data_IF_088261590412
#
_entry.id   IF_088261590412
#
_cell.length_a   1.000
_cell.length_b   1.000
_cell.length_c   1.000
_cell.angle_alpha   90.00
_cell.angle_beta   90.00
_cell.angle_gamma   90.00
#
_symmetry.space_group_name_H-M   'P 1'
#
loop_
_entity.id
_entity.type
_entity.pdbx_description
1 polymer ?
#
# COMPACT_ATOMS: atom_id res chain seq x y z
N UNK A 1 37.14 44.37 -19.94
CA UNK A 1 36.73 42.94 -21.00
C UNK A 1 36.39 41.80 -20.17
N UNK A 2 35.93 41.65 -18.57
CA UNK A 2 35.54 40.22 -18.52
C UNK A 2 33.82 40.14 -18.56
N UNK A 3 33.00 40.74 -19.03
CA UNK A 3 31.54 40.78 -19.22
C UNK A 3 31.43 39.95 -20.53
N UNK A 4 32.53 40.40 -21.72
CA UNK A 4 32.02 39.43 -22.77
C UNK A 4 32.41 38.18 -23.01
N UNK A 5 33.46 37.71 -21.79
CA UNK A 5 34.06 35.81 -21.86
C UNK A 5 32.63 35.44 -20.83
N UNK A 6 32.22 35.86 -20.19
CA UNK A 6 30.87 35.40 -19.52
C UNK A 6 29.87 34.93 -20.52
N UNK A 7 29.51 35.95 -21.16
CA UNK A 7 28.51 35.53 -22.03
C UNK A 7 29.08 34.62 -23.30
N UNK A 8 29.99 34.15 -23.46
CA UNK A 8 30.41 33.02 -24.75
C UNK A 8 30.19 31.94 -23.42
N UNK A 9 30.77 31.65 -22.80
CA UNK A 9 30.87 30.59 -21.63
C UNK A 9 29.11 30.39 -21.50
N UNK A 10 28.10 30.99 -20.90
CA UNK A 10 27.03 30.83 -21.02
C UNK A 10 26.08 30.10 -22.21
N UNK A 11 26.73 30.67 -23.02
CA UNK A 11 25.91 29.82 -25.21
C UNK A 11 26.72 28.58 -25.18
N UNK A 12 28.21 28.62 -24.43
CA UNK A 12 28.63 27.38 -24.88
C UNK A 12 27.81 25.97 -23.58
N UNK A 13 27.53 26.33 -22.92
CA UNK A 13 26.95 25.34 -21.61
C UNK A 13 25.65 25.44 -21.97
N UNK A 14 24.91 26.20 -22.41
CA UNK A 14 23.31 25.57 -22.80
C UNK A 14 23.19 25.00 -24.23
N UNK A 15 24.30 25.06 -24.61
CA UNK A 15 24.62 24.36 -26.27
C UNK A 15 24.80 22.47 -25.86
N UNK A 16 25.68 22.21 -24.99
CA UNK A 16 26.26 20.89 -24.20
C UNK A 16 25.02 20.47 -23.79
N UNK A 17 24.67 20.90 -22.84
CA UNK A 17 22.92 20.69 -22.49
C UNK A 17 21.98 20.56 -22.88
N UNK A 18 21.42 20.74 -24.30
CA UNK A 18 20.75 20.50 -25.39
C UNK A 18 21.41 19.39 -25.89
N UNK A 19 22.74 19.25 -26.60
CA UNK A 19 22.85 18.30 -27.21
C UNK A 19 23.25 16.66 -26.66
N UNK A 20 23.47 17.16 -24.97
CA UNK A 20 23.18 16.04 -24.03
C UNK A 20 22.04 15.50 -24.38
N UNK A 21 21.18 15.85 -23.87
CA UNK A 21 19.40 15.73 -23.63
C UNK A 21 19.00 14.62 -25.11
N UNK A 22 19.27 15.42 -26.42
CA UNK A 22 18.82 14.93 -27.06
C UNK A 22 19.76 13.46 -27.12
N UNK A 23 21.09 13.45 -27.29
CA UNK A 23 21.55 12.27 -27.03
C UNK A 23 21.42 11.07 -26.29
N UNK A 24 20.67 11.70 -25.02
CA UNK A 24 20.25 10.54 -24.16
C UNK A 24 18.51 9.95 -24.51
N UNK A 25 17.56 11.15 -24.87
CA UNK A 25 16.77 10.82 -25.68
C UNK A 25 16.68 9.72 -27.12
N UNK A 26 17.54 9.87 -27.75
CA UNK A 26 17.65 8.99 -28.82
C UNK A 26 18.20 7.25 -28.17
N UNK A 27 19.31 7.76 -27.23
CA UNK A 27 19.96 6.15 -26.59
C UNK A 27 18.11 5.63 -25.93
N UNK A 28 17.55 6.11 -25.43
CA UNK A 28 16.24 5.46 -24.91
C UNK A 28 15.50 4.72 -26.03
N UNK A 29 15.43 5.57 -27.02
CA UNK A 29 14.15 4.99 -27.98
C UNK A 29 15.37 3.52 -29.01
N UNK A 30 16.41 3.26 -28.37
CA UNK A 30 17.01 2.39 -29.35
C UNK A 30 17.17 1.25 -28.57
N UNK A 31 17.10 1.66 -26.87
CA UNK A 31 16.64 0.21 -26.16
C UNK A 31 15.98 -0.99 -26.69
N UNK A 32 16.26 -2.02 -26.89
CA UNK A 32 15.55 -2.86 -27.61
C UNK A 32 14.74 -3.26 -26.67
N UNK A 33 12.79 -2.81 -26.54
CA UNK A 33 11.95 -3.58 -25.99
C UNK A 33 12.03 -4.81 -25.88
N UNK A 34 11.64 -5.14 -24.58
CA UNK A 34 11.70 -6.63 -24.03
C UNK A 34 10.47 -6.65 -24.99
N UNK A 35 10.88 -8.07 -25.79
CA UNK A 35 9.73 -8.67 -27.02
C UNK A 35 8.65 -9.56 -25.76
N UNK A 36 7.49 -9.23 -25.47
CA UNK A 36 6.34 -9.66 -24.99
C UNK A 36 6.85 -10.95 -25.17
N UNK A 37 6.48 -11.98 -24.20
CA UNK A 37 6.49 -13.55 -24.62
C UNK A 37 4.89 -13.54 -24.74
N UNK A 38 4.73 -13.86 -26.25
CA UNK A 38 3.40 -14.05 -26.54
C UNK A 38 3.11 -15.64 -25.81
N UNK A 39 2.32 -15.28 -24.48
CA UNK A 39 1.94 -16.22 -23.78
C UNK A 39 1.06 -17.21 -25.45
N UNK A 40 1.91 -18.29 -26.30
CA UNK A 40 1.36 -19.43 -26.74
C UNK A 40 -0.32 -19.45 -26.29
N UNK A 41 -1.80 -19.11 -26.95
CA UNK A 41 -2.95 -19.24 -26.88
C UNK A 41 -2.88 -20.39 -27.61
N UNK A 42 -3.13 -21.16 -26.69
CA UNK A 42 -3.38 -22.74 -26.65
C UNK A 42 -4.32 -23.05 -27.54
N UNK A 43 -4.50 -23.75 -28.90
CA UNK A 43 -6.31 -23.19 -30.01
C UNK A 43 -6.89 -24.10 -28.67
N UNK A 44 -8.20 -23.88 -28.78
CA UNK A 44 -9.41 -24.64 -28.31
C UNK A 44 -9.54 -25.97 -28.80
N UNK A 45 -9.28 -26.76 -28.18
CA UNK A 45 -9.73 -28.60 -28.08
C UNK A 45 -11.34 -28.62 -27.50
N UNK A 46 -12.13 -28.82 -28.36
CA UNK A 46 -13.50 -29.11 -28.08
C UNK A 46 -13.82 -30.78 -27.30
N UNK A 47 -13.70 -30.89 -26.44
CA UNK A 47 -13.74 -31.83 -25.87
C UNK A 47 -14.93 -32.03 -24.71
N UNK A 48 -16.25 -31.86 -25.04
CA UNK A 48 -16.79 -33.31 -24.66
C UNK A 48 -17.00 -33.86 -23.49
N UNK A 49 -18.71 -33.84 -23.00
CA UNK A 49 -19.51 -34.12 -21.47
C UNK A 49 -18.81 -35.16 -21.13
N UNK A 50 -18.63 -35.14 -19.80
CA UNK A 50 -18.85 -36.47 -18.68
C UNK A 50 -17.88 -37.36 -18.42
N UNK A 51 -16.81 -36.53 -17.34
CA UNK A 51 -16.22 -37.89 -16.56
C UNK A 51 -15.84 -37.43 -15.14
N UNK A 52 -15.83 -38.34 -14.43
CA UNK A 52 -16.26 -38.33 -12.96
C UNK A 52 -14.90 -37.34 -12.07
N UNK A 53 -15.63 -36.75 -10.79
CA UNK A 53 -14.92 -36.11 -9.81
C UNK A 53 -13.81 -36.96 -8.99
N UNK A 54 -12.59 -36.85 -9.29
CA UNK A 54 -11.46 -37.91 -8.72
C UNK A 54 -10.86 -36.94 -7.72
N UNK A 55 -11.32 -37.54 -6.54
CA UNK A 55 -10.86 -36.63 -5.58
C UNK A 55 -9.70 -36.62 -4.78
N UNK A 56 -8.11 -36.27 -5.18
CA UNK A 56 -6.85 -36.42 -4.55
C UNK A 56 -6.96 -36.10 -3.53
N UNK A 57 -7.07 -37.07 -2.63
CA UNK A 57 -6.11 -36.88 -1.41
C UNK A 57 -4.73 -36.67 -1.37
N UNK A 58 -3.95 -35.68 -1.03
CA UNK A 58 -2.82 -35.12 -0.64
C UNK A 58 -2.19 -36.21 0.22
N UNK A 59 -1.79 -37.06 -0.08
CA UNK A 59 -0.84 -38.13 1.22
C UNK A 59 -0.20 -37.09 2.47
N UNK A 60 -0.51 -37.11 3.41
CA UNK A 60 0.87 -36.81 4.81
C UNK A 60 1.84 -37.27 4.29
N UNK A 61 2.82 -36.46 3.82
CA UNK A 61 4.46 -36.81 3.50
C UNK A 61 4.86 -36.73 4.89
N UNK A 62 5.64 -38.05 5.26
CA UNK A 62 6.38 -38.05 6.42
C UNK A 62 7.30 -37.03 6.59
N UNK A 63 7.17 -36.72 7.54
CA UNK A 63 8.76 -35.50 8.21
C UNK A 63 9.62 -36.43 8.73
N UNK A 64 10.08 -37.35 7.70
CA UNK A 64 11.75 -38.00 7.54
C UNK A 64 13.07 -36.81 7.79
N UNK A 65 12.75 -36.50 9.00
CA UNK A 65 13.99 -35.58 9.61
C UNK A 65 14.92 -36.85 9.75
N UNK A 66 16.58 -36.91 8.62
CA UNK A 66 17.75 -36.68 9.22
C UNK A 66 18.45 -36.57 7.95
N UNK A 67 19.14 -36.14 7.39
CA UNK A 67 20.38 -35.48 7.14
C UNK A 67 21.02 -34.29 6.97
N UNK A 68 21.87 -34.37 7.85
CA UNK A 68 23.07 -33.34 8.24
C UNK A 68 23.81 -32.82 7.05
N UNK A 69 23.98 -32.16 6.17
CA UNK A 69 24.83 -31.63 5.45
C UNK A 69 25.65 -31.05 6.37
N UNK A 70 26.84 -31.39 6.08
CA UNK A 70 28.05 -30.84 6.88
C UNK A 70 28.68 -29.51 5.77
N UNK A 71 28.37 -28.42 6.49
CA UNK A 71 29.21 -27.02 6.24
C UNK A 71 30.52 -27.32 6.00
N UNK A 72 31.16 -26.80 4.68
CA UNK A 72 32.62 -26.94 4.59
C UNK A 72 32.97 -25.77 5.59
N UNK A 73 33.76 -25.82 6.81
CA UNK A 73 34.65 -24.95 7.23
C UNK A 73 35.75 -24.34 6.28
N UNK A 74 35.77 -23.25 6.34
CA UNK A 74 37.29 -22.49 6.36
C UNK A 74 37.41 -21.73 5.14
N UNK A 75 36.64 -20.65 4.57
CA UNK A 75 37.96 -19.31 4.27
C UNK A 75 38.18 -18.03 4.60
N UNK A 76 38.66 -17.98 5.68
CA UNK A 76 39.44 -16.81 6.95
C UNK A 76 39.81 -15.66 6.22
N UNK A 77 39.81 -15.01 5.48
CA UNK A 77 40.02 -13.71 4.29
C UNK A 77 40.55 -12.58 5.66
N UNK A 78 41.67 -13.10 5.98
CA UNK A 78 42.48 -11.65 6.74
C UNK A 78 42.01 -10.68 6.02
N UNK A 79 41.52 -9.69 6.27
CA UNK A 79 41.43 -8.29 6.13
C UNK A 79 42.22 -7.28 6.79
N UNK A 80 43.50 -7.20 7.16
CA UNK A 80 44.11 -6.53 8.13
C UNK A 80 44.01 -5.12 7.79
N UNK A 81 43.28 -4.44 9.07
CA UNK A 81 42.90 -2.70 9.70
C UNK A 81 43.81 -1.89 8.99
N UNK A 82 43.58 -1.26 7.54
CA UNK A 82 44.58 0.39 7.71
C UNK A 82 43.99 1.07 8.12
N UNK A 83 45.04 1.51 8.97
CA UNK A 83 44.87 2.51 9.79
C UNK A 83 45.23 3.97 8.91
N UNK A 84 43.53 4.37 9.11
CA UNK A 84 43.69 6.33 8.93
C UNK A 84 43.83 7.33 9.74
N UNK A 85 44.89 7.32 10.66
CA UNK A 85 44.79 8.43 11.23
C UNK A 85 45.00 9.58 10.08
N UNK A 86 43.42 10.31 10.37
CA UNK A 86 44.17 11.74 10.34
C UNK A 86 42.94 12.94 10.97
N UNK A 87 43.53 13.11 12.31
CA UNK A 87 43.16 14.20 13.10
C UNK A 87 42.80 15.77 12.12
N UNK A 88 41.76 16.31 11.77
CA UNK A 88 42.13 17.66 11.84
C UNK A 88 40.68 17.95 13.26
N UNK A 89 41.35 18.82 14.06
CA UNK A 89 40.21 19.42 15.14
C UNK A 89 39.91 20.61 14.49
N UNK A 90 38.90 20.18 14.09
CA UNK A 90 37.51 21.67 14.15
C UNK A 90 37.29 22.20 15.45
N UNK A 91 37.86 23.21 15.95
CA UNK A 91 37.76 24.07 17.08
C UNK A 91 36.22 24.44 17.21
N UNK A 92 35.45 23.72 18.42
CA UNK A 92 33.75 23.65 18.58
C UNK A 92 33.69 24.51 20.14
N UNK A 93 33.44 25.67 19.69
CA UNK A 93 33.04 26.88 20.39
C UNK A 93 32.10 26.20 21.61
N UNK A 94 31.85 26.91 22.55
CA UNK A 94 31.28 26.35 23.81
C UNK A 94 29.73 26.47 23.68
N UNK A 95 28.71 25.54 23.35
CA UNK A 95 27.45 26.11 23.14
C UNK A 95 26.77 26.00 24.60
N UNK A 96 26.84 27.31 25.20
CA UNK A 96 25.80 27.54 26.24
C UNK A 96 24.89 26.79 26.88
N UNK A 97 24.38 25.84 27.24
CA UNK A 97 23.67 25.57 27.57
C UNK A 97 22.35 26.42 28.06
N UNK A 98 21.50 26.56 27.55
CA UNK A 98 19.91 27.10 27.81
C UNK A 98 19.28 26.25 28.69
N UNK A 99 18.64 27.11 29.75
CA UNK A 99 17.87 26.22 30.71
C UNK A 99 16.23 25.48 30.13
N UNK A 100 16.03 24.36 30.79
CA UNK A 100 15.54 23.29 30.58
C UNK A 100 14.18 23.97 30.77
N UNK A 101 13.36 23.72 30.08
CA UNK A 101 11.74 24.19 30.26
C UNK A 101 10.90 23.02 31.44
N UNK A 102 11.31 23.88 32.24
CA UNK A 102 9.91 22.88 33.26
C UNK A 102 8.73 22.43 32.99
N UNK A 103 8.61 21.19 32.81
CA UNK A 103 7.09 20.29 32.53
C UNK A 103 6.08 20.46 33.53
N UNK A 104 4.76 20.93 33.60
CA UNK A 104 4.29 21.63 34.72
C UNK A 104 3.68 19.64 35.19
N UNK A 105 3.96 19.45 36.24
CA UNK A 105 3.31 18.13 37.02
C UNK A 105 1.83 18.20 36.60
N UNK A 106 0.85 17.81 35.60
CA UNK A 106 -0.61 17.41 35.49
C UNK A 106 -1.32 15.80 35.80
N UNK A 107 -1.17 15.98 37.25
CA UNK A 107 -1.85 14.59 37.90
C UNK A 107 -3.32 15.63 38.22
N UNK A 108 -4.15 16.02 36.98
CA UNK A 108 -5.37 15.92 37.50
C UNK A 108 -6.40 14.78 37.65
N UNK A 109 -6.83 14.33 39.13
CA UNK A 109 -7.92 13.29 38.76
C UNK A 109 -8.77 13.14 38.30
N UNK A 110 -9.22 12.20 37.24
CA UNK A 110 -10.30 11.93 36.74
C UNK A 110 -11.31 11.65 37.76
N UNK A 111 -13.01 12.18 37.99
CA UNK A 111 -13.51 11.85 38.61
C UNK A 111 -14.23 10.17 38.08
N UNK A 112 -13.91 9.13 39.52
CA UNK A 112 -14.69 8.16 39.40
C UNK A 112 -16.06 7.89 39.03
N UNK A 113 -16.88 7.95 37.78
CA UNK A 113 -17.85 7.79 37.49
C UNK A 113 -18.66 6.85 37.53
N UNK A 114 -19.55 6.44 38.88
CA UNK A 114 -20.55 5.65 39.21
C UNK A 114 -21.51 5.02 37.70
N UNK A 115 -20.86 3.67 37.93
CA UNK A 115 -21.65 2.70 36.75
C UNK A 115 -23.19 2.48 36.89
N UNK A 116 -24.29 4.05 36.70
CA UNK A 116 -25.46 3.51 37.10
C UNK A 116 -25.81 1.91 35.81
N UNK A 117 -26.39 1.27 37.05
CA UNK A 117 -26.61 -0.03 36.22
C UNK A 117 -27.41 -0.09 34.69
N UNK A 118 -27.45 -0.97 34.43
CA UNK A 118 -28.04 -1.59 32.35
C UNK A 118 -29.07 -2.21 32.85
N UNK A 119 -30.56 -1.81 32.14
CA UNK A 119 -31.40 -2.48 32.21
C UNK A 119 -31.22 -3.82 31.85
N UNK A 120 -31.80 -5.06 32.26
CA UNK A 120 -32.03 -6.24 32.02
C UNK A 120 -32.91 -5.61 30.48
N UNK A 121 -32.49 -6.77 29.23
CA UNK A 121 -33.68 -6.97 28.26
C UNK A 121 -34.33 -7.83 27.98
N UNK A 122 -35.71 -7.30 28.54
CA UNK A 122 -36.90 -8.51 28.35
C UNK A 122 -36.91 -9.25 27.57
N UNK A 123 -36.88 -10.45 27.68
CA UNK A 123 -37.05 -12.19 27.06
C UNK A 123 -38.72 -12.04 27.10
N UNK A 124 -39.82 -11.39 25.42
CA UNK A 124 -40.82 -11.90 25.23
C UNK A 124 -41.23 -11.36 23.84
N UNK A 125 -40.96 -11.93 22.70
CA UNK A 125 -42.14 -12.11 21.56
C UNK A 125 -42.08 -13.82 21.29
N UNK A 126 -43.59 -13.45 20.56
CA UNK A 126 -44.22 -14.65 20.48
C UNK A 126 -43.62 -15.04 18.94
N UNK A 127 -43.82 -16.60 18.72
CA UNK A 127 -43.24 -17.02 17.62
C UNK A 127 -45.18 -16.64 16.65
N UNK A 128 -44.79 -15.72 15.40
CA UNK A 128 -45.50 -16.35 14.43
C UNK A 128 -45.55 -17.09 13.11
N UNK A 129 -45.63 -17.66 13.25
CA UNK A 129 -45.43 -19.01 11.84
C UNK A 129 -46.57 -18.75 10.74
N UNK A 130 -45.59 -18.43 9.21
CA UNK A 130 -46.64 -18.77 8.10
C UNK A 130 -47.31 -17.79 7.45
N UNK A 131 -46.25 -17.10 6.35
CA UNK A 131 -46.86 -16.95 5.10
C UNK A 131 -47.84 -16.73 4.43
N UNK A 132 -47.41 -15.05 3.74
CA UNK A 132 -48.03 -14.64 2.65
C UNK A 132 -47.05 -14.07 1.70
N UNK A 133 -46.13 -14.70 1.20
CA UNK A 133 -45.39 -13.73 0.08
C UNK A 133 -45.71 -12.74 -0.87
N UNK A 134 -45.72 -11.27 -0.18
CA UNK A 134 -45.92 -10.15 -0.78
C UNK A 134 -44.02 -10.22 -1.66
N UNK A 135 -43.76 -10.70 -2.53
CA UNK A 135 -42.96 -9.98 -3.20
C UNK A 135 -42.83 -8.80 -3.38
N UNK A 136 -42.05 -8.02 -2.08
CA UNK A 136 -41.60 -6.42 -2.57
C UNK A 136 -40.06 -6.79 -3.62
N UNK A 137 -40.13 -6.72 -4.63
CA UNK A 137 -38.23 -6.83 -4.93
C UNK A 137 -37.90 -6.09 -3.62
N UNK A 138 -36.46 -7.00 -3.43
CA UNK A 138 -35.60 -6.24 -2.53
C UNK A 138 -35.35 -4.76 -3.08
N UNK A 139 -35.44 -4.19 -2.12
CA UNK A 139 -34.91 -2.70 -1.68
C UNK A 139 -33.47 -2.77 -2.56
N UNK A 140 -32.77 -2.08 -3.60
CA UNK A 140 -31.60 -1.49 -4.05
C UNK A 140 -30.90 -1.72 -2.75
N UNK A 141 -29.34 -2.94 -3.01
CA UNK A 141 -28.85 -2.38 -1.61
C UNK A 141 -28.23 -1.09 -1.75
N UNK A 142 -27.89 -0.21 -0.81
CA UNK A 142 -27.63 0.67 -0.40
C UNK A 142 -25.98 0.98 -1.35
N UNK A 143 -26.25 1.96 -2.31
CA UNK A 143 -25.21 2.42 -3.18
C UNK A 143 -24.39 2.97 -2.38
N UNK A 144 -23.65 3.20 -1.02
CA UNK A 144 -22.73 3.58 -0.88
C UNK A 144 -21.62 2.46 -0.85
N UNK A 145 -21.08 2.04 -1.78
CA UNK A 145 -20.09 1.76 -1.55
C UNK A 145 -18.94 2.15 -0.66
N UNK A 146 -18.02 1.87 0.59
CA UNK A 146 -17.24 2.91 1.61
C UNK A 146 -16.05 3.57 0.71
N UNK A 147 -16.09 3.13 -0.53
CA UNK A 147 -14.33 3.75 -1.72
C UNK A 147 -14.87 4.81 -1.84
N UNK A 148 -13.75 5.44 -2.05
CA UNK A 148 -13.47 6.80 -2.59
C UNK A 148 -12.48 5.96 -3.58
N UNK A 149 -13.29 6.77 -5.20
CA UNK A 149 -12.83 6.48 -6.45
C UNK A 149 -11.64 7.74 -6.65
N UNK A 150 -10.33 6.67 -7.01
CA UNK A 150 -9.22 7.65 -6.87
C UNK A 150 -9.56 8.59 -8.72
N UNK A 151 -9.36 9.91 -8.45
CA UNK A 151 -9.33 10.50 -9.40
C UNK A 151 -7.89 10.65 -10.46
N UNK A 152 -8.72 10.73 -11.59
CA UNK A 152 -7.12 10.91 -12.84
C UNK A 152 -5.93 11.49 -12.31
N UNK A 153 -5.72 12.14 -11.12
CA UNK A 153 -5.13 12.84 -10.29
C UNK A 153 -3.97 12.06 -9.87
N UNK A 154 -4.76 11.16 -8.83
CA UNK A 154 -4.41 10.29 -7.86
C UNK A 154 -2.74 9.32 -8.39
N UNK A 155 -1.70 9.56 -7.47
CA UNK A 155 -0.62 9.30 -8.19
C UNK A 155 -0.10 7.78 -7.76
N UNK A 156 -0.38 6.77 -8.71
CA UNK A 156 -0.58 5.65 -9.18
C UNK A 156 1.50 5.37 -9.37
N UNK A 157 1.80 4.49 -8.02
CA UNK A 157 2.93 4.08 -8.19
C UNK A 157 3.29 2.65 -9.55
N UNK A 158 4.67 2.79 -9.98
CA UNK A 158 4.98 2.07 -11.40
C UNK A 158 4.67 1.00 -10.92
N UNK A 159 3.55 0.29 -12.67
CA UNK A 159 3.15 -1.14 -12.34
C UNK A 159 2.17 -1.21 -11.29
N UNK A 160 1.69 -0.35 -10.92
CA UNK A 160 0.23 -0.45 -10.50
C UNK A 160 -0.67 -0.72 -11.26
N UNK A 161 -1.69 -1.89 -10.77
CA UNK A 161 -2.89 -2.02 -11.53
C UNK A 161 -3.97 -2.13 -10.76
N UNK A 162 -5.33 -1.56 -11.43
CA UNK A 162 -6.21 -1.80 -10.76
C UNK A 162 -7.04 -3.35 -10.82
N UNK A 163 -8.41 -2.83 -10.05
CA UNK A 163 -8.71 -4.29 -9.74
C UNK A 163 -8.64 -5.46 -9.10
N UNK A 164 -7.41 -4.79 -7.68
CA UNK A 164 -7.56 -6.29 -7.08
C UNK A 164 -8.74 -6.43 -5.87
N UNK A 165 -8.99 -7.37 -5.67
CA UNK A 165 -10.26 -8.38 -5.63
C UNK A 165 -11.58 -8.16 -6.41
N UNK A 166 -11.14 -7.89 -7.71
CA UNK A 166 -12.54 -7.43 -8.28
C UNK A 166 -13.04 -6.07 -8.17
N UNK A 167 -12.39 -5.25 -7.49
CA UNK A 167 -12.61 -3.62 -7.24
C UNK A 167 -11.91 -2.68 -7.70
N UNK A 168 -12.77 -1.88 -8.68
CA UNK A 168 -11.80 -0.82 -9.59
C UNK A 168 -11.36 0.02 -8.70
N UNK A 169 -11.26 0.21 -7.45
CA UNK A 169 -11.19 1.18 -6.51
C UNK A 169 -9.83 0.84 -5.57
N UNK A 170 -9.70 -0.63 -6.29
CA UNK A 170 -8.23 -1.69 -5.33
C UNK A 170 -7.34 -0.97 -6.52
N UNK A 171 -5.93 -1.01 -5.91
CA UNK A 171 -4.87 -1.04 -6.89
C UNK A 171 -3.41 -1.76 -6.30
N UNK A 172 -3.21 -2.68 -6.63
CA UNK A 172 -1.87 -3.88 -6.65
C UNK A 172 -0.89 -3.72 -7.39
N UNK A 173 0.50 -3.61 -6.58
CA UNK A 173 1.40 -3.44 -7.16
C UNK A 173 2.66 -4.47 -6.37
N UNK A 174 2.55 -5.63 -7.54
CA UNK A 174 3.85 -6.48 -7.63
C UNK A 174 5.16 -6.18 -7.74
N UNK A 175 6.06 -6.97 -6.81
CA UNK A 175 7.48 -6.62 -7.20
C UNK A 175 7.83 -4.85 -6.90
N UNK A 176 7.38 -4.17 -6.70
CA UNK A 176 7.81 -2.99 -6.06
C UNK A 176 8.24 -2.45 -5.20
N UNK A 177 8.72 -3.53 -4.09
CA UNK A 177 9.25 -2.98 -2.93
C UNK A 177 8.14 -3.80 -1.63
N UNK A 178 8.65 -3.06 -0.36
CA UNK A 178 7.86 -3.41 0.23
C UNK A 178 6.74 -2.49 0.80
N UNK A 179 5.79 -2.81 1.48
CA UNK A 179 4.44 -2.15 1.44
C UNK A 179 4.61 -0.59 2.11
N UNK A 180 5.86 -0.75 2.79
CA UNK A 180 6.17 0.93 3.38
C UNK A 180 6.68 2.00 2.04
N UNK A 181 7.51 1.21 1.59
CA UNK A 181 8.10 1.65 0.59
C UNK A 181 7.08 2.63 -0.48
N UNK A 182 6.45 1.89 -0.53
CA UNK A 182 4.77 2.38 -1.75
C UNK A 182 4.21 3.09 -0.58
N UNK A 183 3.71 2.77 0.51
CA UNK A 183 3.08 3.63 1.08
C UNK A 183 3.66 5.33 1.19
N UNK A 184 5.44 5.19 1.42
CA UNK A 184 6.05 6.30 1.43
C UNK A 184 5.85 7.13 0.23
N UNK A 185 6.04 5.95 -0.98
CA UNK A 185 6.09 6.97 -2.19
C UNK A 185 4.51 7.19 -2.53
N UNK A 186 3.88 7.21 -1.78
CA UNK A 186 2.21 7.58 -2.45
C UNK A 186 2.16 8.53 -1.52
N UNK A 187 2.32 8.90 -0.07
CA UNK A 187 2.50 9.98 0.84
C UNK A 187 2.66 10.73 0.20
N UNK A 188 4.52 10.80 -0.31
CA UNK A 188 4.83 11.64 -0.39
C UNK A 188 4.50 12.50 -2.09
N UNK A 189 3.69 11.55 -2.66
CA UNK A 189 3.36 12.22 -4.32
C UNK A 189 2.06 13.13 -3.89
N UNK A 190 1.28 12.57 -2.10
CA UNK A 190 0.20 13.04 -2.29
C UNK A 190 0.26 14.64 -1.56
N UNK A 191 0.70 14.56 -0.63
CA UNK A 191 1.64 15.92 -0.11
C UNK A 191 1.84 16.90 -1.39
N UNK A 192 2.99 16.40 -2.12
CA UNK A 192 3.51 17.35 -3.24
C UNK A 192 2.06 17.98 -3.99
N UNK A 193 0.83 17.39 -4.21
CA UNK A 193 -0.24 17.45 -4.57
C UNK A 193 -1.36 18.58 -3.81
N UNK A 194 -1.04 18.59 -2.93
CA UNK A 194 -1.66 19.88 -1.21
C UNK A 194 -1.83 18.96 -0.63
N UNK A 195 -1.77 18.02 -0.60
CA UNK A 195 -2.97 16.77 0.41
C UNK A 195 -2.79 16.79 2.07
N UNK A 196 -3.11 17.29 2.81
CA UNK A 196 -2.72 16.56 4.50
C UNK A 196 -2.93 15.36 4.69
N UNK A 197 -1.63 15.09 5.24
CA UNK A 197 -1.69 13.41 5.85
C UNK A 197 -1.39 13.01 6.63
N UNK A 198 -1.79 12.28 7.35
CA UNK A 198 -1.46 11.63 9.08
C UNK A 198 -1.55 10.12 9.31
N UNK A 199 -0.61 9.78 9.50
CA UNK A 199 -0.37 8.14 9.69
C UNK A 199 -1.23 7.71 11.09
N UNK A 200 -1.99 6.42 10.77
CA UNK A 200 -2.25 6.47 12.01
C UNK A 200 -1.71 4.90 13.26
N UNK A 201 -1.39 5.62 13.95
CA UNK A 201 -0.12 4.46 14.39
C UNK A 201 -1.16 3.86 15.51
N UNK A 202 -2.29 3.87 16.06
CA UNK A 202 -3.57 3.36 16.77
C UNK A 202 -3.85 2.45 16.36
N UNK A 203 -3.79 1.92 15.27
CA UNK A 203 -4.35 0.37 14.62
C UNK A 203 -3.19 -0.38 14.13
N UNK A 204 -2.71 -1.17 15.17
CA UNK A 204 -1.19 -1.81 15.26
C UNK A 204 -1.62 -2.88 14.73
N UNK A 205 -1.16 -3.26 13.59
CA UNK A 205 -1.57 -4.57 12.81
C UNK A 205 -0.49 -4.75 11.54
N UNK A 206 -0.03 -5.94 12.10
CA UNK A 206 1.37 -6.48 11.03
C UNK A 206 0.82 -6.02 9.71
N UNK A 207 1.66 -5.50 9.02
CA UNK A 207 1.60 -5.27 7.47
C UNK A 207 0.32 -4.74 6.90
N UNK A 208 -0.21 -3.62 7.57
CA UNK A 208 -0.85 -2.65 6.94
C UNK A 208 -0.41 -1.06 7.46
N UNK A 209 -0.77 -0.39 6.76
CA UNK A 209 -0.18 1.03 7.01
C UNK A 209 -1.76 1.93 6.98
N UNK A 210 -2.06 2.69 7.32
CA UNK A 210 -3.41 3.60 7.35
C UNK A 210 -2.96 4.94 7.23
N UNK A 211 -3.57 5.98 6.93
CA UNK A 211 -3.43 7.67 6.31
C UNK A 211 -4.67 8.10 6.49
N UNK A 212 -4.35 9.38 7.11
CA UNK A 212 -5.69 10.02 6.88
C UNK A 212 -5.17 11.21 6.01
N UNK A 213 -5.84 11.59 4.95
CA UNK A 213 -6.24 12.46 4.08
C UNK A 213 -7.24 13.83 4.06
N UNK A 214 -6.71 14.90 4.01
CA UNK A 214 -7.66 15.86 3.40
C UNK A 214 -7.01 16.27 2.30
N UNK A 215 -8.12 16.51 1.62
CA UNK A 215 -7.92 17.26 0.47
C UNK A 215 -7.71 18.33 0.16
N UNK A 216 -6.53 19.16 -0.58
CA UNK A 216 -6.53 20.57 -0.98
C UNK A 216 -8.03 21.20 -0.92
N UNK A 217 -8.13 22.65 -0.38
CA UNK A 217 -9.34 23.57 -0.70
C UNK A 217 -10.38 22.86 -0.09
N UNK A 218 -10.67 21.17 0.55
CA UNK A 218 -11.81 21.11 0.99
C UNK A 218 -12.19 20.86 2.41
N UNK A 219 -12.94 21.10 3.26
CA UNK A 219 -13.13 21.70 4.46
C UNK A 219 -13.95 20.64 5.22
N UNK A 220 -13.78 19.58 4.77
CA UNK A 220 -15.53 18.74 4.71
C UNK A 220 -15.43 17.20 5.34
N UNK A 221 -14.27 16.25 4.47
CA UNK A 221 -13.87 14.73 4.77
C UNK A 221 -12.78 14.43 4.90
N UNK A 222 -12.30 13.98 5.67
CA UNK A 222 -11.05 12.83 6.17
C UNK A 222 -11.71 11.76 4.97
N UNK A 223 -10.70 11.50 4.50
CA UNK A 223 -10.60 9.83 3.43
C UNK A 223 -9.25 9.20 4.14
N UNK A 224 -9.25 7.92 3.89
CA UNK A 224 -8.63 6.74 4.25
C UNK A 224 -7.64 6.32 3.02
N UNK A 225 -6.51 6.27 3.04
CA UNK A 225 -5.48 5.77 2.13
C UNK A 225 -5.07 4.24 3.47
N UNK A 226 -5.67 2.98 2.80
CA UNK A 226 -5.05 1.89 3.68
C UNK A 226 -4.00 1.38 2.35
N UNK A 227 -3.23 0.84 3.22
CA UNK A 227 -2.01 0.18 2.50
C UNK A 227 -1.66 -0.77 3.01
N UNK A 228 -1.87 -2.30 2.32
CA UNK A 228 -1.47 -3.55 2.45
C UNK A 228 -0.44 -4.33 1.85
N UNK A 229 0.11 -4.96 2.85
CA UNK A 229 0.73 -6.38 2.36
C UNK A 229 0.25 -7.34 2.23
N UNK A 230 0.05 -7.98 0.59
CA UNK A 230 -0.42 -8.96 0.39
C UNK A 230 0.39 -10.38 0.76
N UNK A 231 -0.61 -11.64 0.86
CA UNK A 231 -0.01 -12.71 0.96
C UNK A 231 1.42 -12.92 -0.13
N UNK A 232 0.90 -12.74 -1.00
CA UNK A 232 1.95 -13.01 -2.02
C UNK A 232 2.89 -12.18 -2.27
N UNK A 233 3.32 -11.31 -1.06
CA UNK A 233 4.81 -10.02 -0.92
C UNK A 233 4.18 -8.36 -2.03
N UNK A 234 2.94 -8.98 -2.70
CA UNK A 234 2.13 -7.88 -3.13
C UNK A 234 1.70 -6.54 -2.29
N UNK A 235 1.64 -5.37 -2.76
CA UNK A 235 1.06 -4.33 -1.98
C UNK A 235 -0.32 -3.55 -2.98
N UNK A 236 -1.04 -3.73 -1.93
CA UNK A 236 -2.19 -3.41 -2.07
C UNK A 236 -2.73 -2.03 -1.48
N UNK A 237 -3.03 -0.93 -2.03
CA UNK A 237 -3.72 0.20 -1.81
C UNK A 237 -5.17 0.46 -1.89
N UNK A 238 -5.70 1.11 -1.52
CA UNK A 238 -7.34 1.90 -1.33
C UNK A 238 -7.48 3.03 -0.51
N UNK A 239 -8.51 3.76 -1.51
CA UNK A 239 -8.81 4.29 -0.35
C UNK A 239 -10.46 4.62 -0.27
N UNK A 240 -10.76 4.92 1.04
CA UNK A 240 -12.27 5.01 1.54
C UNK A 240 -12.40 6.21 2.58
N UNK A 241 -14.01 6.48 2.76
CA UNK A 241 -14.31 6.85 3.69
C UNK A 241 -14.47 6.83 4.73
N UNK A 242 -13.66 5.72 5.28
CA UNK A 242 -13.61 4.86 6.23
C UNK A 242 -12.87 3.80 6.38
N UNK A 243 -11.85 3.73 7.70
CA UNK A 243 -11.29 2.21 7.24
C UNK A 243 -12.15 1.38 7.29
N UNK A 244 -11.11 0.62 6.21
CA UNK A 244 -11.56 -1.26 5.92
C UNK A 244 -10.66 -1.94 5.87
N UNK A 245 -10.77 -3.08 6.65
CA UNK A 245 -9.95 -4.38 6.41
C UNK A 245 -9.45 -5.39 5.67
N UNK A 246 -8.44 -5.92 5.28
CA UNK A 246 -8.66 -6.66 4.15
C UNK A 246 -9.37 -7.79 3.76
N UNK A 247 -9.98 -8.38 4.88
CA UNK A 247 -11.09 -9.66 4.93
C UNK A 247 -12.60 -8.48 4.65
N UNK A 248 -12.60 -7.58 4.82
CA UNK A 248 -13.83 -6.56 4.23
C UNK A 248 -13.65 -6.35 2.84
N UNK A 249 -12.27 -5.62 2.69
CA UNK A 249 -11.79 -5.50 0.92
C UNK A 249 -12.19 -7.09 0.17
N UNK A 250 -12.11 -7.89 0.72
CA UNK A 250 -12.11 -9.07 -0.27
C UNK A 250 -13.38 -9.52 -0.58
N UNK A 251 -14.48 -9.50 1.03
CA UNK A 251 -16.01 -9.43 1.07
C UNK A 251 -16.92 -8.75 0.03
N UNK A 252 -16.05 -7.23 -0.06
CA UNK A 252 -17.35 -6.44 -0.60
C UNK A 252 -16.95 -6.81 -2.33
N UNK A 253 -15.93 -7.60 -3.03
CA UNK A 253 -15.84 -8.55 -4.16
C UNK A 253 -16.96 -9.67 -3.84
N UNK A 254 -17.06 -10.13 -3.40
CA UNK A 254 -18.09 -11.45 -3.42
C UNK A 254 -19.51 -10.89 -3.31
N UNK A 255 -19.57 -9.38 -2.58
CA UNK A 255 -21.39 -9.06 -3.05
C UNK A 255 -21.48 -8.51 -4.39
N UNK A 256 -20.19 -7.80 -5.13
CA UNK A 256 -20.18 -7.18 -6.22
C UNK A 256 -20.65 -8.15 -7.20
N UNK A 257 -19.98 -9.84 -7.61
CA UNK A 257 -20.18 -11.07 -8.36
C UNK A 257 -21.40 -11.40 -8.19
N UNK A 258 -22.38 -11.14 -7.12
CA UNK A 258 -23.52 -11.57 -6.95
C UNK A 258 -24.66 -10.59 -7.43
N UNK A 259 -24.66 -9.74 -7.60
CA UNK A 259 -25.40 -8.73 -7.96
C UNK A 259 -25.34 -8.55 -9.50
N UNK A 260 -24.00 -8.60 -10.25
CA UNK A 260 -24.05 -8.81 -12.09
C UNK A 260 -24.42 -10.13 -12.39
N UNK A 261 -24.69 -10.93 -11.46
CA UNK A 261 -25.92 -12.36 -11.83
C UNK A 261 -27.21 -12.19 -11.92
N UNK A 262 -27.66 -10.92 -11.91
CA UNK A 262 -29.45 -10.85 -11.32
C UNK A 262 -29.54 -9.89 -11.98
N UNK A 263 -28.78 -9.72 -13.61
CA UNK A 263 -29.51 -8.58 -14.13
C UNK A 263 -29.46 -9.22 -15.68
#
# INVERSE_FOLDING_TARGET
MTRSLQKKRRLYISGIVLLVSLASHGLLLNLPLPRSIEAETQPDSPFDESEDISVVILSEQDALAEAVPELPEEAVLDIAPESFDQAEASNAEPVEIAPEPSLPDESELLPEQDLESLPSPDENLPIEDSTTSNYTPPASPPADTPLVVFGDAFPHPAGAVGGCFGLSECNRVAGGGSYRSVAQSLITNLESQGYSTSERDDLDDTGRRIYELLPPGDNGSVQYLMVFSDVDGSTVYVMGDRILTLSELQTLNAQTNLNDQSG
#
